data_IF_260974872233
#
_entry.id   IF_260974872233
#
_cell.length_a   1.000
_cell.length_b   1.000
_cell.length_c   1.000
_cell.angle_alpha   90.00
_cell.angle_beta   90.00
_cell.angle_gamma   90.00
#
_symmetry.space_group_name_H-M   'P 1'
#
loop_
_entity.id
_entity.type
_entity.pdbx_description
1 polymer ?
#
# COMPACT_ATOMS: atom_id res chain seq x y z
N UNK A 1 -22.59 -36.23 0.58
CA UNK A 1 -21.80 -35.19 0.64
C UNK A 1 -22.36 -34.01 1.19
N UNK A 2 -21.94 -33.91 2.09
CA UNK A 2 -22.24 -32.58 3.04
C UNK A 2 -22.65 -30.87 2.35
N UNK A 3 -23.77 -30.86 2.08
CA UNK A 3 -23.73 -29.56 1.07
C UNK A 3 -24.92 -28.41 2.08
N UNK A 4 -24.02 -27.58 2.45
CA UNK A 4 -24.86 -26.44 3.21
C UNK A 4 -25.23 -25.27 2.04
N UNK A 5 -26.65 -25.28 2.28
CA UNK A 5 -27.17 -23.88 1.42
C UNK A 5 -26.65 -22.58 1.37
N UNK A 6 -27.00 -22.03 0.99
CA UNK A 6 -26.52 -19.97 1.47
C UNK A 6 -28.08 -19.90 2.60
N UNK A 7 -29.35 -20.54 2.10
CA UNK A 7 -30.37 -20.65 2.80
C UNK A 7 -30.32 -21.02 4.31
N UNK A 8 -29.35 -22.02 4.62
CA UNK A 8 -29.23 -22.63 5.89
C UNK A 8 -28.35 -21.61 6.91
N UNK A 9 -27.78 -20.46 5.96
CA UNK A 9 -26.97 -19.54 7.18
C UNK A 9 -27.83 -18.64 7.61
N UNK A 10 -27.20 -17.95 8.89
CA UNK A 10 -27.91 -17.16 10.00
C UNK A 10 -27.07 -15.97 8.98
N UNK A 11 -28.13 -14.80 9.16
CA UNK A 11 -27.71 -13.30 8.94
C UNK A 11 -26.44 -13.24 9.15
N UNK A 12 -25.74 -13.58 10.21
CA UNK A 12 -24.44 -13.49 10.76
C UNK A 12 -23.20 -14.19 10.40
N UNK A 13 -23.34 -15.24 9.79
CA UNK A 13 -22.57 -16.30 9.08
C UNK A 13 -22.30 -15.83 7.26
N UNK A 14 -23.60 -15.25 6.98
CA UNK A 14 -23.75 -15.13 5.70
C UNK A 14 -22.94 -13.69 5.70
N UNK A 15 -22.95 -12.44 7.13
CA UNK A 15 -22.04 -11.41 6.56
C UNK A 15 -20.77 -11.82 6.59
N UNK A 16 -20.40 -12.71 7.47
CA UNK A 16 -18.72 -13.18 7.43
C UNK A 16 -18.33 -13.81 6.56
N UNK A 17 -19.44 -14.46 6.16
CA UNK A 17 -18.96 -15.43 4.32
C UNK A 17 -18.37 -13.67 3.26
N UNK A 18 -19.42 -13.02 3.30
CA UNK A 18 -19.33 -11.97 2.56
C UNK A 18 -17.73 -10.96 2.79
N UNK A 19 -17.38 -10.55 3.99
CA UNK A 19 -16.51 -9.88 4.69
C UNK A 19 -15.35 -10.48 4.02
N UNK A 20 -15.38 -12.27 4.35
CA UNK A 20 -14.29 -12.78 4.16
C UNK A 20 -13.44 -12.65 2.47
N UNK A 21 -14.84 -12.81 1.67
CA UNK A 21 -14.62 -13.30 0.61
C UNK A 21 -14.16 -11.82 -0.35
N UNK A 22 -14.96 -10.34 0.19
CA UNK A 22 -14.42 -9.12 0.06
C UNK A 22 -12.74 -8.84 0.35
N UNK A 23 -12.95 -9.05 1.37
CA UNK A 23 -11.23 -8.84 2.01
C UNK A 23 -10.10 -9.69 0.86
N UNK A 24 -10.75 -11.34 0.56
CA UNK A 24 -9.64 -11.86 -0.04
C UNK A 24 -9.56 -11.26 -1.58
N UNK A 25 -10.88 -10.55 -1.80
CA UNK A 25 -10.99 -10.12 -3.16
C UNK A 25 -10.26 -8.87 -3.42
N UNK A 26 -10.38 -7.85 -2.30
CA UNK A 26 -9.62 -6.70 -2.52
C UNK A 26 -7.94 -6.84 -2.22
N UNK A 27 -7.66 -7.85 -1.38
CA UNK A 27 -5.96 -8.52 -0.96
C UNK A 27 -5.67 -8.74 -2.66
N UNK A 28 -6.50 -10.09 -3.47
CA UNK A 28 -5.55 -10.26 -4.78
C UNK A 28 -5.74 -9.08 -5.76
N UNK A 29 -6.30 -8.02 -5.44
CA UNK A 29 -6.89 -7.12 -6.57
C UNK A 29 -5.60 -5.55 -6.19
N UNK A 30 -5.70 -5.46 -4.96
CA UNK A 30 -5.03 -4.12 -4.42
C UNK A 30 -3.59 -4.59 -3.22
N UNK A 31 -3.12 -5.82 -3.37
CA UNK A 31 -2.40 -6.50 -2.18
C UNK A 31 -1.18 -5.53 -3.02
N UNK A 32 -0.45 -5.67 -2.06
CA UNK A 32 1.24 -5.52 -1.95
C UNK A 32 1.58 -6.60 -2.77
N UNK A 33 2.35 -6.22 -4.33
CA UNK A 33 3.15 -7.05 -4.63
C UNK A 33 4.60 -7.41 -4.14
N UNK A 34 5.07 -6.32 -3.35
CA UNK A 34 6.20 -6.64 -2.16
C UNK A 34 6.05 -6.83 -1.12
N UNK A 35 4.83 -7.17 -0.60
CA UNK A 35 4.72 -8.08 0.83
C UNK A 35 5.64 -9.15 0.86
N UNK A 36 6.56 -8.85 2.08
CA UNK A 36 7.15 -10.16 2.61
C UNK A 36 9.23 -9.92 2.02
N UNK A 37 8.96 -8.91 1.03
CA UNK A 37 10.19 -8.86 0.40
C UNK A 37 11.46 -7.96 1.23
N UNK A 38 12.52 -8.30 0.96
CA UNK A 38 13.60 -7.43 1.70
C UNK A 38 13.90 -6.50 0.32
N UNK A 39 14.15 -5.22 1.52
CA UNK A 39 14.45 -3.96 0.79
C UNK A 39 15.67 -4.07 0.14
N UNK A 40 16.26 -4.32 -1.05
CA UNK A 40 17.93 -4.28 -1.72
C UNK A 40 18.90 -2.96 -1.14
N UNK A 41 20.16 -3.10 -0.74
CA UNK A 41 20.86 -2.50 0.06
C UNK A 41 21.05 -1.00 -0.28
N UNK A 42 21.00 -1.03 -1.66
CA UNK A 42 21.20 0.30 -2.44
C UNK A 42 19.75 1.18 -2.26
N UNK A 43 18.90 0.66 -1.96
CA UNK A 43 17.46 1.49 -1.66
C UNK A 43 17.35 1.59 -0.24
N UNK A 44 17.72 0.75 1.08
CA UNK A 44 18.13 1.04 2.34
C UNK A 44 19.04 2.16 2.56
N UNK A 45 19.88 2.39 1.80
CA UNK A 45 21.08 3.13 1.99
C UNK A 45 20.60 4.37 1.81
N UNK A 46 20.15 4.74 0.54
CA UNK A 46 19.07 5.96 -0.32
C UNK A 46 17.87 6.28 0.48
N UNK A 47 17.04 5.26 1.11
CA UNK A 47 16.12 6.03 2.00
C UNK A 47 16.33 6.48 3.44
N UNK A 48 17.95 5.67 3.60
CA UNK A 48 18.33 6.30 5.47
C UNK A 48 18.80 7.31 4.95
N UNK A 49 19.50 7.92 3.71
CA UNK A 49 20.06 9.21 3.23
C UNK A 49 18.63 10.50 3.30
N UNK A 50 17.53 9.79 2.74
CA UNK A 50 16.76 10.91 2.24
C UNK A 50 15.98 11.04 4.03
N UNK A 51 15.55 9.62 4.94
CA UNK A 51 15.23 10.19 6.02
C UNK A 51 16.00 10.91 6.91
N UNK A 52 16.94 10.54 6.77
CA UNK A 52 18.11 11.66 7.53
C UNK A 52 17.83 13.35 7.06
N UNK A 53 18.20 13.78 5.87
CA UNK A 53 17.90 15.32 5.35
C UNK A 53 16.76 15.32 5.61
N UNK A 54 15.31 14.80 5.99
CA UNK A 54 14.52 15.19 6.71
C UNK A 54 14.15 15.66 8.10
N UNK A 55 15.06 14.78 9.09
CA UNK A 55 15.51 15.15 10.38
C UNK A 55 16.21 16.67 10.68
N UNK A 56 17.02 16.75 10.04
CA UNK A 56 17.20 17.90 9.41
C UNK A 56 16.18 18.90 8.85
N UNK A 57 15.87 19.91 9.47
CA UNK A 57 14.79 21.01 9.53
C UNK A 57 15.41 21.55 7.45
N UNK A 58 15.47 20.55 6.91
CA UNK A 58 15.66 21.12 5.15
C UNK A 58 13.94 21.51 4.60
N UNK A 59 13.46 22.01 4.78
CA UNK A 59 12.30 22.96 4.12
C UNK A 59 12.15 21.91 2.51
N UNK A 60 11.22 21.11 2.69
CA UNK A 60 10.50 20.55 1.14
C UNK A 60 10.25 21.88 0.81
N UNK A 61 10.38 22.02 -0.50
CA UNK A 61 9.77 22.89 -1.41
C UNK A 61 9.24 22.45 -2.53
N UNK A 62 8.25 23.51 -2.72
CA UNK A 62 7.04 23.12 -3.94
C UNK A 62 7.37 22.79 -5.44
N UNK A 63 6.36 21.88 -5.72
CA UNK A 63 6.91 21.38 -7.01
C UNK A 63 7.27 22.26 -8.34
N UNK A 64 6.38 23.21 -8.55
CA UNK A 64 6.96 24.45 -9.39
C UNK A 64 8.04 24.95 -9.22
N UNK A 65 8.74 24.78 -7.77
CA UNK A 65 10.47 25.64 -7.58
C UNK A 65 11.18 24.01 -7.57
N UNK A 66 10.88 23.19 -7.60
CA UNK A 66 11.65 22.19 -8.03
C UNK A 66 11.86 21.97 -9.70
N UNK A 67 10.77 22.81 -10.52
CA UNK A 67 10.93 22.65 -12.05
C UNK A 67 11.68 23.67 -12.65
N UNK A 68 11.41 24.99 -11.85
CA UNK A 68 12.29 25.51 -11.70
C UNK A 68 13.68 26.09 -11.77
N UNK A 69 14.37 24.88 -10.71
CA UNK A 69 15.37 24.36 -10.71
C UNK A 69 16.22 23.62 -11.64
N UNK A 70 15.43 22.91 -12.40
CA UNK A 70 15.59 21.41 -13.16
C UNK A 70 15.33 22.34 -14.55
N UNK A 71 14.82 23.60 -14.56
CA UNK A 71 14.97 23.93 -16.05
C UNK A 71 13.37 23.22 -16.76
N UNK A 72 12.49 22.56 -15.86
CA UNK A 72 11.21 21.94 -16.58
C UNK A 72 9.87 23.03 -16.57
N UNK A 73 9.16 22.77 -17.25
CA UNK A 73 7.85 23.28 -17.45
C UNK A 73 6.53 22.62 -16.46
N UNK A 74 5.93 23.23 -15.63
CA UNK A 74 5.16 22.63 -14.53
C UNK A 74 3.83 22.72 -14.66
#
# INVERSE_FOLDING_TARGET
>A
MDYSTVSELTVKELRDLIRTEVEQTVLEMLGDPDEGLELREDIKSRLKRSLTHKKTDEKTINAQEVATKLGLEW
#
